data_IF_111732364768
#
_entry.id   IF_111732364768
#
_cell.length_a   1.000
_cell.length_b   1.000
_cell.length_c   1.000
_cell.angle_alpha   90.00
_cell.angle_beta   90.00
_cell.angle_gamma   90.00
#
_symmetry.space_group_name_H-M   'P 1'
#
loop_
_entity.id
_entity.type
_entity.pdbx_description
1 polymer ?
#
# COMPACT_ATOMS: atom_id res chain seq x y z
N UNK A 1 -17.76 22.06 -18.71
CA UNK A 1 -17.91 20.40 -18.58
C UNK A 1 -17.79 20.76 -17.09
N UNK A 2 -19.17 20.03 -16.00
CA UNK A 2 -18.81 19.48 -14.89
C UNK A 2 -17.67 18.99 -14.02
N UNK A 3 -16.93 19.45 -13.01
CA UNK A 3 -15.93 18.98 -12.85
C UNK A 3 -16.29 17.61 -11.52
N UNK A 4 -15.97 16.33 -12.46
CA UNK A 4 -16.13 15.24 -11.62
C UNK A 4 -15.27 15.15 -10.23
N UNK A 5 -15.80 15.16 -8.98
CA UNK A 5 -15.12 15.09 -7.86
C UNK A 5 -15.61 13.71 -7.29
N UNK A 6 -14.50 12.44 -6.91
CA UNK A 6 -14.20 11.27 -6.66
C UNK A 6 -14.22 11.53 -4.92
N UNK A 7 -15.02 11.28 -4.12
CA UNK A 7 -14.82 11.21 -2.87
C UNK A 7 -13.83 10.22 -2.23
N UNK A 8 -12.80 10.46 -1.71
CA UNK A 8 -12.01 9.47 -0.46
C UNK A 8 -12.43 10.02 0.84
N UNK A 9 -12.23 8.43 1.35
CA UNK A 9 -12.15 8.19 3.18
C UNK A 9 -10.60 7.72 3.38
N UNK A 10 -10.27 8.58 4.26
CA UNK A 10 -8.67 7.38 4.34
C UNK A 10 -8.20 7.55 5.95
N UNK A 11 -8.65 6.02 6.18
CA UNK A 11 -8.64 5.38 7.55
C UNK A 11 -7.12 5.25 7.80
N UNK A 12 -6.65 5.15 9.16
CA UNK A 12 -5.26 4.78 9.44
C UNK A 12 -5.63 3.75 10.81
N UNK A 13 -5.27 2.50 9.82
CA UNK A 13 -4.80 1.84 11.02
C UNK A 13 -3.60 1.64 12.31
N UNK A 14 -3.18 -0.09 12.07
CA UNK A 14 -1.83 -0.07 12.76
C UNK A 14 -1.09 0.47 11.57
N UNK A 15 -0.69 1.69 11.27
CA UNK A 15 0.14 1.92 10.39
C UNK A 15 1.25 3.19 10.75
N UNK A 16 2.23 3.46 10.38
CA UNK A 16 3.19 4.80 10.79
C UNK A 16 3.23 6.13 9.90
N UNK A 17 2.21 6.15 9.33
CA UNK A 17 1.99 7.35 8.14
C UNK A 17 2.51 7.06 7.19
N UNK A 18 4.16 6.46 6.86
CA UNK A 18 4.75 6.36 5.85
C UNK A 18 3.99 6.48 4.31
N UNK A 19 2.92 5.73 4.55
CA UNK A 19 2.55 5.37 3.34
C UNK A 19 1.86 7.14 2.49
N UNK A 20 1.27 7.69 3.47
CA UNK A 20 0.59 9.17 3.62
C UNK A 20 1.96 10.14 3.03
N UNK A 21 3.12 9.88 3.47
CA UNK A 21 4.34 10.85 3.60
C UNK A 21 4.68 10.68 2.17
N UNK A 22 4.43 9.39 1.52
CA UNK A 22 5.14 8.66 0.53
C UNK A 22 4.39 9.31 -0.39
N UNK A 23 3.25 9.18 0.02
CA UNK A 23 2.50 9.88 -1.43
C UNK A 23 2.17 11.70 -1.56
N UNK A 24 2.45 12.25 -0.72
CA UNK A 24 2.81 13.30 -0.56
C UNK A 24 4.00 14.04 -1.46
N UNK A 25 4.79 13.01 -1.57
CA UNK A 25 5.98 12.81 -2.33
C UNK A 25 5.74 12.86 -4.32
N UNK A 26 4.88 12.84 -4.44
CA UNK A 26 4.23 12.51 -5.89
C UNK A 26 4.84 14.12 -6.04
N UNK A 27 5.31 13.70 -7.85
CA UNK A 27 6.18 14.75 -8.37
C UNK A 27 5.45 15.34 -9.83
N UNK A 28 4.33 14.38 -10.34
CA UNK A 28 3.66 14.42 -11.53
C UNK A 28 2.73 13.14 -11.41
N UNK A 29 1.20 13.24 -11.27
CA UNK A 29 0.85 14.65 -10.81
C UNK A 29 1.12 14.95 -9.12
N UNK A 30 1.40 16.22 -8.80
CA UNK A 30 1.87 16.48 -7.87
C UNK A 30 0.67 16.36 -6.59
N UNK A 31 1.37 16.39 -5.47
CA UNK A 31 0.39 16.56 -3.97
C UNK A 31 -0.05 17.80 -3.78
N UNK A 32 -0.27 18.88 -4.81
CA UNK A 32 -1.34 19.71 -5.18
C UNK A 32 -2.30 18.85 -5.66
N UNK A 33 -1.97 18.57 -6.77
CA UNK A 33 -2.95 17.73 -7.39
C UNK A 33 -3.79 16.72 -7.24
N UNK A 34 -3.38 16.12 -6.03
CA UNK A 34 -4.27 15.25 -5.51
C UNK A 34 -5.03 15.90 -4.75
N UNK A 35 -4.50 17.36 -3.97
CA UNK A 35 -5.81 17.66 -2.71
C UNK A 35 -6.18 19.35 -3.35
N UNK A 36 -5.71 19.61 -4.46
CA UNK A 36 -6.61 21.08 -4.13
C UNK A 36 -6.73 20.76 -6.12
N UNK A 37 -6.05 20.48 -6.88
CA UNK A 37 -6.37 20.17 -8.43
C UNK A 37 -7.20 19.28 -9.55
N UNK A 38 -6.64 19.53 -10.37
CA UNK A 38 -7.28 17.78 -11.55
C UNK A 38 -5.74 16.99 -11.57
N UNK A 39 -6.29 15.99 -10.85
CA UNK A 39 -5.67 14.53 -10.95
C UNK A 39 -5.25 14.12 -13.05
N UNK A 40 -6.48 14.37 -13.74
CA UNK A 40 -6.52 14.42 -14.84
C UNK A 40 -7.68 14.94 -15.04
N UNK A 41 -7.17 15.66 -16.82
CA UNK A 41 -8.48 16.37 -17.42
C UNK A 41 -9.95 16.21 -16.95
N UNK A 42 -10.62 17.47 -16.33
CA UNK A 42 -11.76 17.67 -15.63
C UNK A 42 -12.21 16.66 -14.43
N UNK A 43 -11.26 15.73 -13.81
CA UNK A 43 -11.36 14.72 -12.59
C UNK A 43 -10.79 15.03 -11.51
N UNK A 44 -11.51 15.19 -10.24
CA UNK A 44 -10.93 15.23 -8.81
C UNK A 44 -10.93 14.51 -7.72
N UNK A 45 -9.69 14.40 -7.05
CA UNK A 45 -9.77 13.62 -5.79
C UNK A 45 -10.55 14.93 -4.33
N UNK A 46 -11.57 14.54 -4.06
CA UNK A 46 -11.79 15.09 -2.42
C UNK A 46 -11.30 13.93 -1.50
N UNK A 47 -10.49 14.21 -0.87
CA UNK A 47 -10.05 13.36 0.87
C UNK A 47 -11.33 14.54 1.43
N UNK A 48 -12.00 13.85 1.81
CA UNK A 48 -13.21 13.94 3.10
C UNK A 48 -12.53 14.14 4.38
N UNK A 49 -12.03 12.67 4.80
CA UNK A 49 -11.48 12.35 5.23
C UNK A 49 -9.64 11.82 5.36
N UNK A 50 -8.85 12.46 6.17
CA UNK A 50 -7.53 11.90 6.08
C UNK A 50 -7.18 12.65 7.55
N UNK A 51 -6.57 11.54 8.35
CA UNK A 51 -6.19 12.15 9.89
C UNK A 51 -5.54 13.06 9.89
N UNK A 52 -4.13 12.78 9.07
CA UNK A 52 -2.85 13.30 9.21
C UNK A 52 -2.91 14.96 8.47
N UNK A 53 -3.95 15.31 7.41
CA UNK A 53 -4.20 16.87 6.66
C UNK A 53 -5.30 17.33 6.87
N UNK A 54 -6.06 16.93 7.12
CA UNK A 54 -7.63 17.74 7.00
C UNK A 54 -7.93 18.62 8.37
N UNK A 55 -8.39 19.78 7.78
CA UNK A 55 -8.43 21.05 8.76
C UNK A 55 -9.32 20.45 9.65
N UNK A 56 -10.33 19.87 9.71
CA UNK A 56 -11.30 19.75 10.83
C UNK A 56 -10.59 18.56 11.78
N UNK A 57 -11.27 18.28 13.22
CA UNK A 57 -10.61 17.14 14.58
C UNK A 57 -11.51 17.07 15.10
N UNK A 58 -11.71 15.73 15.49
CA UNK A 58 -12.56 15.71 16.74
C UNK A 58 -14.01 15.03 16.06
N UNK A 59 -15.02 15.37 16.80
CA UNK A 59 -16.47 14.81 16.55
C UNK A 59 -16.77 15.66 15.12
N UNK A 60 -16.58 16.94 14.65
CA UNK A 60 -16.65 17.38 13.14
C UNK A 60 -16.15 16.26 12.50
N UNK A 61 -14.95 16.09 12.89
CA UNK A 61 -14.13 15.36 11.43
C UNK A 61 -14.94 14.18 11.40
N UNK A 62 -15.34 13.28 11.94
CA UNK A 62 -16.28 11.81 12.13
C UNK A 62 -17.65 12.00 11.67
N UNK A 63 -18.22 13.27 11.93
CA UNK A 63 -19.51 13.20 11.28
C UNK A 63 -19.19 13.76 10.04
N UNK A 64 -18.15 14.64 9.41
CA UNK A 64 -18.10 14.15 8.39
C UNK A 64 -18.16 13.18 7.26
N UNK A 65 -16.84 12.49 7.58
CA UNK A 65 -16.99 11.03 7.10
C UNK A 65 -17.63 10.07 7.17
N UNK A 66 -18.63 10.04 8.35
CA UNK A 66 -19.96 9.02 8.31
C UNK A 66 -21.20 9.95 7.65
N UNK A 67 -21.18 11.20 7.51
CA UNK A 67 -22.29 11.71 6.45
C UNK A 67 -22.35 11.59 5.01
N UNK A 68 -20.59 11.74 4.61
CA UNK A 68 -20.00 10.98 3.32
C UNK A 68 -20.82 9.80 3.23
N UNK A 69 -20.29 8.64 3.91
CA UNK A 69 -20.82 7.26 3.75
C UNK A 69 -22.68 7.38 4.00
N UNK A 70 -23.21 7.68 4.41
CA UNK A 70 -24.67 8.30 4.47
C UNK A 70 -25.12 8.62 3.04
N UNK A 71 -24.76 9.64 2.76
CA UNK A 71 -25.33 10.36 1.77
C UNK A 71 -24.59 10.19 -0.21
N UNK A 72 -23.47 9.03 0.01
CA UNK A 72 -22.78 8.97 -1.03
C UNK A 72 -22.93 7.45 -1.06
N UNK A 73 -23.00 6.67 -0.29
CA UNK A 73 -22.90 5.15 -0.43
C UNK A 73 -23.03 5.19 -1.93
N UNK A 74 -21.43 4.00 -1.94
CA UNK A 74 -21.64 3.38 -3.33
C UNK A 74 -21.01 4.50 -4.21
N UNK A 75 -20.55 5.58 -4.13
CA UNK A 75 -20.00 6.26 -5.13
C UNK A 75 -18.02 6.77 -4.42
N UNK A 76 -18.10 6.96 -2.99
CA UNK A 76 -16.69 7.18 -2.74
C UNK A 76 -15.88 6.00 -2.58
N UNK A 77 -14.60 6.61 -2.77
CA UNK A 77 -13.49 5.42 -2.37
C UNK A 77 -13.17 5.12 -1.00
N UNK A 78 -12.64 4.39 -0.30
CA UNK A 78 -11.88 3.89 1.25
C UNK A 78 -10.48 3.67 0.87
N UNK A 79 -9.37 4.28 1.49
CA UNK A 79 -8.81 3.93 1.37
C UNK A 79 -8.25 3.53 3.02
N UNK A 80 -7.66 2.28 2.70
CA UNK A 80 -6.76 1.61 3.71
C UNK A 80 -5.58 1.51 4.13
N UNK A 81 -4.71 2.79 4.97
CA UNK A 81 -3.63 2.71 5.34
C UNK A 81 -3.12 1.81 6.73
N UNK A 82 -2.07 1.04 6.80
CA UNK A 82 -1.97 0.58 7.73
C UNK A 82 -2.51 -0.94 8.10
N UNK A 83 -2.54 -1.97 9.14
CA UNK A 83 -2.91 -3.49 8.79
C UNK A 83 -4.31 -2.69 9.83
N UNK A 84 -5.47 -3.72 10.41
CA UNK A 84 -6.22 -3.64 11.21
C UNK A 84 -6.69 -5.19 11.85
N UNK A 85 -5.96 -4.46 13.48
CA UNK A 85 -5.83 -5.07 14.16
C UNK A 85 -7.44 -5.75 15.11
N UNK A 86 -7.11 -7.09 15.02
CA UNK A 86 -8.58 -7.63 14.77
C UNK A 86 -8.19 -8.54 16.32
N UNK A 87 -7.60 -8.63 17.28
CA UNK A 87 -7.92 -9.16 18.13
C UNK A 87 -8.36 -8.04 19.58
N UNK A 88 -8.59 -8.81 20.63
CA UNK A 88 -9.50 -8.34 21.47
C UNK A 88 -10.60 -7.24 21.51
N UNK A 89 -11.31 -7.52 19.76
CA UNK A 89 -12.34 -6.73 19.54
C UNK A 89 -11.85 -5.33 18.87
N UNK A 90 -10.63 -5.95 18.55
CA UNK A 90 -9.91 -4.45 17.05
C UNK A 90 -9.51 -3.22 18.39
N UNK A 91 -9.32 -3.67 19.86
CA UNK A 91 -8.80 -1.95 20.81
C UNK A 91 -7.56 -1.87 20.36
N UNK A 92 -6.78 -2.38 19.88
CA UNK A 92 -5.13 -1.74 19.63
C UNK A 92 -5.34 -1.05 18.64
N UNK A 93 -6.14 -0.54 17.58
CA UNK A 93 -6.17 0.50 16.96
C UNK A 93 -7.62 1.02 16.89
N UNK A 94 -7.91 2.78 17.01
CA UNK A 94 -9.38 3.34 17.53
C UNK A 94 -9.08 4.53 16.52
N UNK A 95 -10.30 5.17 15.86
CA UNK A 95 -10.35 6.14 14.94
C UNK A 95 -12.04 7.00 15.62
N UNK A 96 -11.66 7.80 16.13
CA UNK A 96 -12.56 8.65 17.31
C UNK A 96 -13.08 7.71 18.58
N UNK A 97 -14.31 8.74 18.85
CA UNK A 97 -15.01 7.90 20.01
C UNK A 97 -16.49 8.05 19.35
N UNK A 98 -17.04 7.07 20.35
CA UNK A 98 -19.23 7.55 20.26
C UNK A 98 -19.80 7.28 21.26
N UNK A 99 -19.96 8.15 22.26
CA UNK A 99 -20.73 8.18 23.91
C UNK A 99 -19.66 8.10 24.41
N UNK A 100 -18.10 8.46 24.48
CA UNK A 100 -17.32 8.21 25.06
C UNK A 100 -16.28 6.49 25.09
N UNK A 101 -17.18 6.19 24.07
CA UNK A 101 -16.40 4.73 23.69
C UNK A 101 -15.51 5.14 22.63
N UNK A 102 -14.14 4.10 22.85
CA UNK A 102 -12.87 4.49 21.46
C UNK A 102 -13.89 3.12 20.57
N UNK A 103 -13.95 3.77 19.00
CA UNK A 103 -14.44 3.09 17.89
C UNK A 103 -13.28 2.44 17.59
N UNK A 104 -13.00 1.23 17.00
CA UNK A 104 -12.02 0.70 16.42
C UNK A 104 -12.08 0.80 15.49
N UNK A 105 -10.58 0.79 14.60
CA UNK A 105 -10.40 0.79 13.33
C UNK A 105 -11.53 -0.57 13.13
N UNK A 106 -11.12 -1.70 13.37
CA UNK A 106 -11.95 -2.73 12.65
C UNK A 106 -13.17 -2.63 12.81
N UNK A 107 -14.15 -2.04 13.31
CA UNK A 107 -15.61 -1.79 13.31
C UNK A 107 -15.78 -0.64 12.22
N UNK A 108 -14.80 0.53 12.18
CA UNK A 108 -14.69 1.43 11.13
C UNK A 108 -15.20 1.44 9.65
N UNK A 109 -13.77 0.46 9.45
CA UNK A 109 -13.24 0.06 8.24
C UNK A 109 -14.77 -1.28 7.67
N UNK A 110 -15.12 -2.06 8.41
CA UNK A 110 -16.21 -3.07 8.38
C UNK A 110 -17.50 -1.79 8.04
N UNK A 111 -17.71 -1.33 8.59
CA UNK A 111 -18.88 0.04 8.15
C UNK A 111 -18.97 0.75 7.37
N UNK A 112 -17.81 1.20 7.31
CA UNK A 112 -17.70 2.09 5.54
C UNK A 112 -17.32 1.08 4.28
N UNK A 113 -16.40 -0.38 4.36
CA UNK A 113 -16.48 -1.23 3.70
C UNK A 113 -18.00 -1.07 2.97
N UNK A 114 -18.59 -1.71 3.24
CA UNK A 114 -20.27 -1.86 3.02
C UNK A 114 -20.68 -0.90 2.30
N UNK A 115 -20.15 -0.19 2.14
CA UNK A 115 -20.56 1.20 1.11
C UNK A 115 -19.98 1.96 0.51
N UNK A 116 -18.85 1.52 0.42
CA UNK A 116 -17.72 2.37 -0.53
C UNK A 116 -18.19 1.63 -2.18
N UNK A 117 -17.57 2.52 -3.14
CA UNK A 117 -17.00 2.15 -4.72
C UNK A 117 -15.97 0.87 -4.26
N UNK A 118 -15.04 1.87 -4.08
CA UNK A 118 -14.01 0.18 -4.07
C UNK A 118 -12.92 0.79 -2.79
N UNK A 119 -11.84 0.01 -2.60
CA UNK A 119 -11.22 -0.24 -1.30
C UNK A 119 -9.65 -0.11 -2.14
N UNK A 120 -9.34 0.98 -1.65
CA UNK A 120 -7.31 1.04 -2.13
C UNK A 120 -7.32 0.94 -0.48
N UNK A 121 -6.24 -0.59 -0.71
CA UNK A 121 -5.73 -0.81 0.39
C UNK A 121 -3.88 -0.82 0.13
N UNK A 122 -3.36 0.81 0.96
CA UNK A 122 -2.10 1.38 0.48
C UNK A 122 -0.95 0.64 1.85
N UNK A 123 0.00 0.29 1.47
CA UNK A 123 1.18 -0.60 1.80
C UNK A 123 0.87 -1.73 2.20
N UNK A 124 2.25 -2.33 2.42
CA UNK A 124 2.27 -4.00 2.62
C UNK A 124 1.74 -4.25 4.29
N UNK A 125 1.20 -2.76 5.32
CA UNK A 125 0.34 -3.22 6.29
C UNK A 125 -1.07 -4.06 6.08
N UNK A 126 -1.45 -2.36 5.15
CA UNK A 126 -3.03 -2.65 5.08
C UNK A 126 -3.47 -3.45 3.98
N UNK A 127 -2.41 -4.25 2.96
CA UNK A 127 -2.75 -5.27 2.02
C UNK A 127 -2.64 -6.63 2.55
N UNK A 128 -1.31 -6.87 3.22
CA UNK A 128 -1.01 -8.22 3.57
C UNK A 128 -0.25 -8.42 5.13
N UNK A 129 -0.80 -7.51 6.01
CA UNK A 129 -0.68 -7.46 7.91
C UNK A 129 0.69 -6.29 7.62
N UNK A 130 1.72 -6.95 6.66
CA UNK A 130 2.84 -6.73 6.94
C UNK A 130 4.11 -6.73 8.44
N UNK A 131 4.66 -5.35 8.55
CA UNK A 131 5.65 -5.47 10.04
C UNK A 131 4.15 -5.75 11.08
N UNK A 132 3.30 -5.26 11.48
CA UNK A 132 1.87 -4.90 12.50
C UNK A 132 2.04 -6.84 12.63
N UNK A 133 1.63 -7.25 11.76
CA UNK A 133 1.38 -8.88 11.38
C UNK A 133 2.45 -10.21 11.67
N UNK A 134 3.56 -9.21 11.54
CA UNK A 134 4.52 -10.18 11.49
C UNK A 134 4.66 -10.81 12.81
N UNK A 135 5.39 -12.12 12.99
CA UNK A 135 5.46 -12.82 14.40
C UNK A 135 6.14 -12.44 15.57
N UNK A 136 5.48 -12.28 16.58
CA UNK A 136 4.44 -12.88 17.35
C UNK A 136 2.73 -11.81 16.75
N UNK A 137 2.94 -11.28 16.38
CA UNK A 137 1.17 -10.80 16.07
C UNK A 137 0.39 -10.68 17.34
N UNK A 138 0.69 -10.04 18.75
CA UNK A 138 0.06 -9.99 19.57
C UNK A 138 -1.37 -9.40 19.13
N UNK A 139 -1.82 -8.36 17.96
CA UNK A 139 -2.55 -7.60 17.93
C UNK A 139 -3.18 -8.44 16.78
N UNK A 140 -3.40 -9.40 16.87
CA UNK A 140 -4.18 -9.98 15.71
C UNK A 140 -4.33 -8.88 14.23
N UNK A 141 -3.24 -8.53 13.90
CA UNK A 141 -2.95 -7.24 12.62
C UNK A 141 -3.50 -8.50 11.86
N UNK A 142 -4.46 -7.79 10.66
CA UNK A 142 -4.55 -8.76 9.68
C UNK A 142 -4.56 -7.31 8.13
N UNK A 143 -4.38 -8.00 6.97
CA UNK A 143 -4.47 -7.04 5.71
C UNK A 143 -6.27 -6.89 5.28
N UNK A 144 -6.47 -5.94 4.44
CA UNK A 144 -7.83 -5.48 4.14
C UNK A 144 -8.33 -7.02 3.80
N UNK A 145 -7.71 -8.18 2.61
CA UNK A 145 -8.42 -8.78 2.00
C UNK A 145 -8.85 -9.64 2.81
N UNK A 146 -8.36 -10.27 4.47
CA UNK A 146 -8.60 -10.87 5.36
C UNK A 146 -9.94 -10.65 6.17
N UNK A 147 -9.99 -9.60 6.26
CA UNK A 147 -11.10 -8.66 7.10
C UNK A 147 -12.36 -8.96 6.19
N UNK A 148 -11.88 -8.34 4.57
CA UNK A 148 -13.45 -8.40 3.90
C UNK A 148 -13.93 -9.74 3.82
N UNK A 149 -13.29 -10.82 3.56
CA UNK A 149 -13.92 -12.72 3.52
C UNK A 149 -14.37 -12.85 4.71
N UNK A 150 -13.85 -12.13 5.88
CA UNK A 150 -14.29 -12.89 7.11
C UNK A 150 -15.94 -12.36 7.45
N UNK A 151 -15.94 -11.07 7.07
CA UNK A 151 -17.35 -10.80 7.20
C UNK A 151 -17.88 -10.26 6.14
N UNK A 152 -17.62 -11.06 5.07
CA UNK A 152 -18.31 -11.38 3.95
C UNK A 152 -18.77 -10.38 3.30
N UNK A 153 -18.08 -9.00 2.76
CA UNK A 153 -17.95 -8.10 2.45
C UNK A 153 -17.66 -8.11 0.64
N UNK A 154 -18.57 -8.14 -0.18
CA UNK A 154 -18.04 -8.35 -1.41
C UNK A 154 -17.89 -6.70 -1.77
N UNK A 155 -16.75 -6.10 -1.63
CA UNK A 155 -16.46 -4.80 -2.61
C UNK A 155 -14.96 -5.29 -3.24
N UNK A 156 -15.10 -4.55 -4.10
CA UNK A 156 -14.18 -4.53 -5.32
C UNK A 156 -12.78 -4.00 -4.64
N UNK A 157 -11.78 -4.59 -4.65
CA UNK A 157 -10.33 -4.00 -3.72
C UNK A 157 -9.03 -3.97 -4.29
N UNK A 158 -8.51 -2.87 -4.62
CA UNK A 158 -6.92 -2.77 -5.00
C UNK A 158 -5.75 -2.69 -4.13
N UNK A 159 -4.74 -3.23 -4.23
CA UNK A 159 -3.52 -3.44 -3.10
C UNK A 159 -2.34 -3.21 -4.16
N UNK A 160 -2.04 -2.07 -2.83
CA UNK A 160 -0.74 -0.91 -3.56
C UNK A 160 0.12 -1.04 -2.56
N UNK A 161 0.45 -2.37 -2.13
CA UNK A 161 1.97 -2.79 -1.77
C UNK A 161 3.45 -2.06 -1.70
N UNK A 162 3.97 -2.69 -0.90
CA UNK A 162 5.22 -1.38 -0.39
C UNK A 162 5.45 -0.54 1.11
N UNK A 163 6.36 -0.73 1.52
CA UNK A 163 6.75 -0.04 3.05
C UNK A 163 8.10 0.83 2.55
N UNK A 164 7.51 1.89 2.72
CA UNK A 164 6.25 2.65 1.80
C UNK A 164 6.40 1.95 0.59
N UNK A 165 4.81 2.53 -0.19
CA UNK A 165 4.63 2.34 -1.50
C UNK A 165 5.31 3.12 -2.36
N UNK A 166 5.29 3.47 -3.52
CA UNK A 166 5.92 4.71 -4.22
C UNK A 166 4.70 5.20 -4.71
N UNK A 167 5.14 6.84 -4.77
CA UNK A 167 3.94 8.03 -4.71
C UNK A 167 3.03 7.50 -6.22
N UNK A 168 3.53 7.44 -7.58
CA UNK A 168 3.21 7.36 -8.52
C UNK A 168 2.38 5.58 -8.54
N UNK A 169 2.25 4.50 -7.93
CA UNK A 169 1.77 3.51 -7.99
C UNK A 169 0.26 3.68 -7.37
N UNK A 170 0.54 4.70 -6.47
CA UNK A 170 -0.84 5.27 -5.80
C UNK A 170 -1.75 6.19 -6.99
N UNK A 171 -0.92 6.85 -6.85
CA UNK A 171 -1.39 7.85 -7.96
C UNK A 171 -1.54 7.69 -9.70
N UNK A 172 -0.92 6.46 -10.43
CA UNK A 172 -1.59 6.02 -11.49
C UNK A 172 -2.19 4.88 -11.63
N UNK A 173 -2.75 4.27 -10.39
CA UNK A 173 -3.98 3.55 -9.79
C UNK A 173 -5.46 4.82 -9.77
N UNK A 174 -5.17 5.81 -9.17
CA UNK A 174 -6.37 6.13 -8.90
C UNK A 174 -6.36 7.33 -10.08
N UNK A 175 -5.37 7.67 -10.86
CA UNK A 175 -6.19 8.46 -12.15
C UNK A 175 -6.62 7.58 -12.95
N UNK A 176 -6.06 6.18 -13.19
CA UNK A 176 -6.67 4.80 -13.68
C UNK A 176 -7.97 4.58 -13.91
N UNK A 177 -8.77 4.63 -12.45
CA UNK A 177 -9.48 5.04 -12.07
C UNK A 177 -11.05 5.79 -12.29
N UNK A 178 -10.25 7.03 -12.56
CA UNK A 178 -11.16 8.36 -12.82
C UNK A 178 -11.02 8.29 -14.23
N UNK A 179 -10.32 8.13 -15.42
CA UNK A 179 -10.52 7.89 -16.18
C UNK A 179 -11.03 6.87 -16.79
N UNK A 180 -10.69 5.32 -16.51
CA UNK A 180 -11.06 4.33 -17.28
C UNK A 180 -12.08 3.35 -16.17
N UNK A 181 -12.69 3.87 -15.32
CA UNK A 181 -13.38 3.43 -14.11
C UNK A 181 -12.65 2.07 -13.07
N UNK A 182 -13.31 1.31 -12.51
CA UNK A 182 -12.72 0.33 -11.73
C UNK A 182 -11.59 -1.15 -12.44
N UNK A 183 -10.30 -1.11 -11.94
CA UNK A 183 -9.66 -1.91 -12.44
C UNK A 183 -9.98 -3.29 -12.39
N UNK A 184 -10.28 -4.17 -13.36
CA UNK A 184 -10.44 -5.26 -13.78
C UNK A 184 -9.21 -6.27 -13.93
N UNK A 185 -9.22 -7.96 -14.23
CA UNK A 185 -9.07 -8.82 -13.94
C UNK A 185 -7.81 -9.10 -14.74
N UNK A 186 -7.60 -7.83 -16.35
CA UNK A 186 -6.28 -7.82 -17.25
C UNK A 186 -5.81 -6.64 -16.31
N UNK A 187 -6.27 -5.57 -15.61
CA UNK A 187 -5.12 -4.79 -15.10
C UNK A 187 -4.63 -5.16 -13.83
N UNK A 188 -5.00 -6.50 -12.86
CA UNK A 188 -4.77 -6.69 -11.62
C UNK A 188 -3.56 -7.92 -11.84
N UNK A 189 -2.76 -8.08 -10.85
CA UNK A 189 -2.25 -9.73 -10.47
C UNK A 189 -3.15 -10.57 -9.69
N UNK A 190 -2.68 -11.70 -9.77
CA UNK A 190 -3.34 -12.38 -8.39
C UNK A 190 -3.59 -12.28 -7.19
N UNK A 191 -2.36 -11.28 -7.30
CA UNK A 191 -2.16 -10.58 -5.21
C UNK A 191 -3.55 -9.11 -5.51
N UNK A 192 -4.47 -9.09 -6.40
CA UNK A 192 -4.71 -8.04 -6.68
C UNK A 192 -4.15 -6.48 -7.00
N UNK A 193 -2.66 -6.73 -7.17
CA UNK A 193 -2.18 -5.55 -7.28
C UNK A 193 -2.19 -4.71 -8.76
N UNK A 194 -2.16 -3.64 -9.64
CA UNK A 194 -2.08 -3.27 -10.78
C UNK A 194 -0.70 -3.44 -11.61
N UNK A 195 -0.81 -4.78 -12.73
CA UNK A 195 0.04 -5.81 -13.02
C UNK A 195 0.89 -4.62 -13.81
N UNK A 196 1.22 -3.10 -14.16
CA UNK A 196 1.29 -2.12 -14.80
C UNK A 196 3.12 -1.94 -14.06
N UNK A 197 2.99 -1.63 -12.39
CA UNK A 197 3.57 -1.51 -11.23
C UNK A 197 4.07 -2.92 -10.88
N UNK A 198 3.23 -4.18 -10.48
CA UNK A 198 3.89 -5.09 -9.90
C UNK A 198 4.17 -6.49 -11.00
N UNK A 199 3.80 -6.45 -12.30
CA UNK A 199 4.22 -7.03 -13.24
C UNK A 199 5.55 -7.87 -13.76
N UNK A 200 6.33 -7.25 -13.35
CA UNK A 200 7.87 -7.69 -13.65
C UNK A 200 8.71 -7.69 -12.27
N UNK A 201 9.84 -8.83 -12.05
CA UNK A 201 11.10 -9.02 -11.38
C UNK A 201 11.97 -7.61 -10.78
N UNK A 202 12.19 -7.49 -9.98
CA UNK A 202 13.35 -6.34 -9.74
C UNK A 202 14.80 -7.12 -10.40
N UNK A 203 15.20 -8.36 -10.22
CA UNK A 203 16.12 -9.07 -10.72
C UNK A 203 16.32 -9.06 -11.73
N UNK A 204 15.14 -9.10 -13.15
CA UNK A 204 15.11 -8.97 -14.49
C UNK A 204 15.15 -7.63 -15.18
N UNK A 205 15.14 -6.66 -14.15
CA UNK A 205 15.34 -5.16 -15.04
C UNK A 205 16.56 -4.57 -13.89
N UNK A 206 17.20 -5.81 -13.02
CA UNK A 206 18.34 -4.64 -12.62
C UNK A 206 19.52 -4.47 -12.87
N UNK A 207 20.18 -3.25 -13.22
CA UNK A 207 21.44 -2.85 -13.27
C UNK A 207 22.67 -4.13 -12.86
N UNK A 208 22.52 -4.35 -12.38
CA UNK A 208 23.38 -5.18 -11.18
C UNK A 208 23.42 -6.76 -11.58
N UNK A 209 22.39 -7.28 -12.68
CA UNK A 209 21.83 -8.86 -13.20
C UNK A 209 23.55 -9.10 -13.76
N UNK A 210 23.97 -8.60 -15.04
CA UNK A 210 25.09 -8.99 -15.40
C UNK A 210 26.40 -9.50 -14.26
N UNK A 211 26.64 -8.48 -13.50
CA UNK A 211 27.50 -9.11 -12.43
C UNK A 211 27.09 -10.56 -11.44
N UNK A 212 25.32 -10.45 -11.65
CA UNK A 212 25.12 -11.80 -11.06
C UNK A 212 25.35 -13.01 -11.75
N UNK A 213 24.86 -13.03 -13.42
CA UNK A 213 25.31 -14.19 -13.89
C UNK A 213 26.95 -14.23 -14.29
N UNK A 214 27.79 -13.38 -14.40
CA UNK A 214 29.31 -13.41 -13.86
C UNK A 214 30.06 -13.80 -12.38
N UNK A 215 29.30 -14.00 -11.48
CA UNK A 215 29.60 -14.61 -10.24
C UNK A 215 30.12 -13.29 -9.60
N UNK A 216 30.19 -12.17 -10.26
CA UNK A 216 30.85 -11.26 -8.90
C UNK A 216 29.77 -10.64 -7.97
N UNK A 217 30.15 -11.03 -6.56
CA UNK A 217 28.87 -10.48 -5.87
C UNK A 217 30.35 -9.87 -4.51
N UNK A 218 29.26 -8.82 -4.42
CA UNK A 218 29.89 -7.43 -3.49
C UNK A 218 29.82 -8.10 -1.93
N UNK A 219 30.89 -7.78 -1.42
CA UNK A 219 31.31 -8.26 -0.16
C UNK A 219 30.85 -7.78 1.29
N UNK A 220 30.60 -6.34 0.98
CA UNK A 220 30.21 -5.46 2.00
C UNK A 220 28.85 -4.43 1.00
N UNK A 221 28.78 -3.82 1.74
CA UNK A 221 27.38 -2.71 1.32
C UNK A 221 28.20 -1.61 1.16
N UNK A 222 27.51 -0.95 -0.46
CA UNK A 222 28.48 0.05 -1.17
C UNK A 222 29.41 -0.35 -2.24
N UNK A 223 29.93 -1.32 -2.26
CA UNK A 223 30.87 -1.95 -3.00
C UNK A 223 30.06 -2.52 -4.81
N UNK A 224 30.62 -2.33 -5.82
CA UNK A 224 30.22 -2.53 -6.61
C UNK A 224 30.12 -4.27 -6.84
N UNK A 225 29.53 -4.59 -8.17
CA UNK A 225 28.90 -6.30 -7.78
C UNK A 225 27.49 -6.12 -7.62
N UNK A 226 26.98 -7.72 -7.57
CA UNK A 226 25.53 -8.31 -6.86
C UNK A 226 25.65 -8.32 -5.22
N UNK A 227 24.39 -7.62 -4.93
CA UNK A 227 23.92 -7.53 -4.04
C UNK A 227 23.46 -9.06 -3.14
N UNK A 228 23.35 -9.99 -3.86
CA UNK A 228 22.27 -11.06 -3.52
C UNK A 228 23.28 -11.99 -2.83
N UNK A 229 24.40 -12.09 -2.04
CA UNK A 229 25.01 -12.51 -1.12
C UNK A 229 24.74 -11.95 -0.02
N UNK A 230 24.56 -10.15 -0.12
CA UNK A 230 24.43 -9.32 1.45
C UNK A 230 23.17 -9.39 1.18
N UNK A 231 21.95 -10.37 0.90
CA UNK A 231 21.01 -10.59 0.82
C UNK A 231 19.19 -9.73 0.45
N UNK A 232 19.99 -9.46 -0.97
CA UNK A 232 19.34 -8.64 -2.22
C UNK A 232 18.06 -10.07 -2.50
N UNK A 233 17.03 -9.26 -1.83
CA UNK A 233 15.48 -10.24 -2.04
C UNK A 233 14.99 -9.92 -3.40
N UNK A 234 15.36 -8.75 -4.59
CA UNK A 234 15.26 -8.62 -5.73
C UNK A 234 14.69 -10.20 -6.90
N UNK A 235 15.05 -10.82 -6.77
CA UNK A 235 14.82 -11.94 -7.50
C UNK A 235 13.12 -12.67 -7.15
N UNK A 236 13.07 -12.23 -6.23
CA UNK A 236 11.36 -12.99 -5.84
C UNK A 236 10.37 -11.77 -5.80
N UNK A 237 10.72 -10.05 -5.71
CA UNK A 237 10.79 -8.68 -5.59
C UNK A 237 9.37 -8.45 -6.91
N UNK A 238 8.99 -8.20 -6.65
CA UNK A 238 7.66 -7.79 -7.86
C UNK A 238 7.36 -6.20 -7.74
N UNK A 239 8.31 -5.39 -8.64
CA UNK A 239 7.98 -4.02 -8.56
C UNK A 239 8.81 -2.94 -9.90
N UNK A 240 8.47 -2.13 -9.91
CA UNK A 240 8.88 -1.55 -11.27
C UNK A 240 9.95 -0.32 -10.73
N UNK A 241 10.19 -0.39 -9.25
CA UNK A 241 11.41 -0.22 -8.64
C UNK A 241 12.96 0.07 -9.32
N UNK A 242 13.45 -1.02 -10.28
CA UNK A 242 14.19 -0.65 -10.84
C UNK A 242 14.33 0.26 -12.10
N UNK A 243 13.27 0.89 -12.54
CA UNK A 243 12.78 1.26 -13.49
C UNK A 243 12.57 2.78 -13.26
N UNK A 244 11.88 3.55 -12.07
CA UNK A 244 11.40 4.01 -12.09
C UNK A 244 12.27 5.13 -10.68
N UNK A 245 12.65 4.31 -10.37
CA UNK A 245 13.46 4.28 -9.13
C UNK A 245 13.01 5.11 -7.91
N UNK A 246 13.13 6.15 -7.16
CA UNK A 246 12.76 6.99 -5.97
C UNK A 246 12.92 8.48 -5.57
N UNK A 247 12.28 9.14 -4.71
CA UNK A 247 12.36 10.11 -4.78
C UNK A 247 12.82 11.46 -5.79
N UNK A 248 11.64 11.27 -6.98
CA UNK A 248 11.74 12.21 -7.98
C UNK A 248 13.13 11.05 -8.98
N UNK A 249 13.20 10.14 -9.18
CA UNK A 249 14.24 9.64 -9.67
C UNK A 249 15.68 9.27 -9.39
N UNK A 250 15.74 10.09 -7.99
CA UNK A 250 17.27 10.32 -7.33
C UNK A 250 17.84 8.98 -7.17
N UNK A 251 17.29 8.28 -6.77
CA UNK A 251 18.13 7.15 -6.29
C UNK A 251 16.90 5.48 -5.55
N UNK A 252 17.73 4.62 -5.31
CA UNK A 252 16.74 3.38 -4.76
C UNK A 252 17.36 2.86 -4.26
N UNK A 253 17.00 1.65 -3.56
CA UNK A 253 17.83 0.72 -2.65
C UNK A 253 18.86 -0.07 -3.16
N UNK A 254 18.80 -0.71 -4.07
CA UNK A 254 20.13 -1.40 -4.92
C UNK A 254 20.89 -0.38 -5.57
N UNK A 255 20.79 0.85 -6.42
CA UNK A 255 21.56 1.60 -6.47
C UNK A 255 22.15 2.57 -5.59
N UNK A 256 21.60 2.68 -4.52
CA UNK A 256 22.60 2.91 -2.97
C UNK A 256 23.10 2.08 -2.47
N UNK A 257 23.61 1.02 -3.39
CA UNK A 257 24.55 -0.47 -2.71
C UNK A 257 23.62 -1.10 -1.75
N UNK A 258 22.33 -0.88 -0.94
CA UNK A 258 21.65 -1.85 0.15
C UNK A 258 20.71 -2.72 -1.01
N UNK A 259 20.94 -3.62 -0.35
CA UNK A 259 19.89 -5.26 -0.61
C UNK A 259 18.40 -4.67 -0.99
N UNK A 260 17.63 -5.03 -2.06
CA UNK A 260 16.17 -5.15 -1.94
C UNK A 260 15.57 -5.93 -0.57
N UNK A 261 15.01 -5.50 0.07
CA UNK A 261 14.17 -5.94 1.38
C UNK A 261 12.48 -6.95 1.16
N UNK A 262 12.37 -6.81 -0.42
CA UNK A 262 11.13 -7.65 -0.46
C UNK A 262 10.00 -7.06 -0.16
N UNK A 263 9.83 -5.44 0.32
CA UNK A 263 8.97 -4.91 0.79
C UNK A 263 7.41 -4.74 -0.17
N UNK A 264 7.18 -5.49 -0.93
CA UNK A 264 5.70 -5.53 -2.03
C UNK A 264 5.05 -6.51 -2.01
N UNK A 265 6.17 -7.22 -1.21
CA UNK A 265 5.32 -8.93 -0.97
C UNK A 265 4.87 -9.47 0.27
N UNK A 266 3.67 -10.36 0.09
CA UNK A 266 3.05 -10.74 1.31
C UNK A 266 3.99 -11.55 2.20
N UNK A 267 5.38 -11.98 1.68
CA UNK A 267 6.14 -12.44 2.66
C UNK A 267 7.18 -11.54 3.85
N UNK A 268 6.86 -10.21 3.54
CA UNK A 268 7.31 -9.24 4.36
C UNK A 268 6.58 -9.00 5.65
N UNK A 269 7.74 -8.98 6.66
CA UNK A 269 8.64 -9.15 6.82
C UNK A 269 9.16 -10.35 7.51
N UNK A 270 8.79 -11.43 7.85
CA UNK A 270 9.15 -12.34 8.49
C UNK A 270 9.92 -13.59 7.57
N UNK A 271 9.17 -13.78 6.01
CA UNK A 271 10.04 -14.58 5.01
C UNK A 271 11.15 -13.89 4.89
N UNK A 272 11.23 -12.97 4.25
CA UNK A 272 11.72 -12.08 3.46
C UNK A 272 13.13 -11.59 4.90
N UNK A 273 13.13 -12.07 6.34
CA UNK A 273 14.05 -11.81 6.88
C UNK A 273 14.78 -13.39 7.25
N UNK A 274 16.16 -13.25 7.40
CA UNK A 274 16.97 -12.10 7.88
C UNK A 274 17.21 -11.12 6.48
N UNK A 275 17.58 -9.74 7.11
CA UNK A 275 17.32 -8.97 5.46
C UNK A 275 18.88 -9.13 5.03
N UNK A 276 19.72 -9.00 6.14
CA UNK A 276 21.23 -9.26 5.50
C UNK A 276 22.02 -10.90 5.30
N UNK A 277 21.12 -11.52 4.77
CA UNK A 277 21.30 -12.76 4.41
C UNK A 277 20.83 -13.19 3.34
N UNK A 278 22.02 -13.99 2.65
CA UNK A 278 21.57 -14.98 1.19
C UNK A 278 20.10 -15.39 1.76
N UNK A 279 19.52 -15.48 0.76
CA UNK A 279 18.39 -16.26 0.74
C UNK A 279 18.82 -18.20 0.39
N UNK A 280 18.91 -18.85 1.30
CA UNK A 280 19.06 -20.10 1.54
C UNK A 280 18.36 -20.97 1.05
N UNK A 281 16.95 -20.59 1.61
CA UNK A 281 15.85 -21.64 1.12
C UNK A 281 14.42 -20.97 0.68
N UNK A 282 14.78 -21.18 -0.96
CA UNK A 282 13.93 -20.53 -1.92
C UNK A 282 12.50 -21.13 -1.73
N UNK A 283 11.64 -21.96 -1.44
CA UNK A 283 10.82 -22.84 -1.07
C UNK A 283 9.74 -21.92 -0.46
N UNK A 284 10.83 -21.34 1.00
CA UNK A 284 9.91 -20.47 1.54
C UNK A 284 9.35 -19.30 0.92
N UNK A 285 9.79 -18.69 -0.10
CA UNK A 285 9.76 -17.30 -0.44
C UNK A 285 8.55 -17.68 -1.82
N UNK A 286 8.46 -18.93 -2.34
CA UNK A 286 7.44 -19.07 -3.00
C UNK A 286 6.27 -18.26 -2.24
N UNK A 287 5.25 -17.65 -2.82
CA UNK A 287 3.59 -17.32 -1.92
C UNK A 287 3.39 -18.90 -2.21
N UNK A 288 2.54 -19.48 -1.14
CA UNK A 288 1.41 -20.48 -1.71
C UNK A 288 0.53 -19.32 -3.00
N UNK A 289 1.22 -19.83 -3.90
CA UNK A 289 0.12 -20.07 -5.50
C UNK A 289 -0.69 -21.04 -5.18
N UNK A 290 -2.02 -20.57 -4.54
CA UNK A 290 -2.72 -21.29 -4.50
C UNK A 290 -3.94 -21.33 -5.81
#
# INVERSE_FOLDING_TARGET
MEAKRQPVIWLQGAGCTGCSVSIMNSVSPSIKNLLLDEVVPGSFLQFVFHPTIMAASGELSIEVMLDTQRKREGSYILVMEGSIPTAKGGIFATVGEEKEKPVTILSRFINLARGALAIIAVGSCATFGGIPAARPNPTGSRGVKDVLEEEKIDVPFINIPGCPPHPDWFVGTVAHILLYGLMGEDDLDELNRPRVFYGQLIHENCPRRPYFDEGKFARQLGEEGCLYELGCKGPFTYSDCPLRHWNGGVNWVIGAGSPCLGCTEPSFPDITGPFYEKISDWKKLRPPLK
#
